data_IF_543243633357
#
_entry.id   IF_543243633357
#
_cell.length_a   1.000
_cell.length_b   1.000
_cell.length_c   1.000
_cell.angle_alpha   90.00
_cell.angle_beta   90.00
_cell.angle_gamma   90.00
#
_symmetry.space_group_name_H-M   'P 1'
#
loop_
_entity.id
_entity.type
_entity.pdbx_description
1 polymer ?
#
# COMPACT_ATOMS: atom_id res chain seq x y z
N UNK A 1 -2.68 -22.16 -5.05
CA UNK A 1 -2.16 -21.20 -3.74
C UNK A 1 -3.29 -21.32 -2.54
N UNK A 2 -3.49 -21.83 -1.67
CA UNK A 2 -4.55 -21.57 -0.73
C UNK A 2 -4.31 -19.44 -0.19
N UNK A 3 -5.18 -18.84 -0.60
CA UNK A 3 -4.64 -17.19 0.35
C UNK A 3 -4.71 -17.06 1.71
N UNK A 4 -4.94 -18.04 2.52
CA UNK A 4 -5.11 -18.14 3.92
C UNK A 4 -3.59 -18.10 4.55
N UNK A 5 -2.91 -18.74 3.77
CA UNK A 5 -1.40 -19.28 4.22
C UNK A 5 -0.43 -17.80 4.73
N UNK A 6 -0.72 -17.04 3.70
CA UNK A 6 0.21 -15.47 3.77
C UNK A 6 -0.52 -14.50 4.99
N UNK A 7 -2.07 -14.86 5.26
CA UNK A 7 -2.69 -13.89 5.93
C UNK A 7 -2.21 -14.64 7.50
N UNK A 8 -2.20 -15.53 7.75
CA UNK A 8 -1.52 -16.42 9.25
C UNK A 8 -0.17 -16.17 9.67
N UNK A 9 0.58 -16.24 8.52
CA UNK A 9 1.67 -15.60 8.53
C UNK A 9 1.72 -14.13 9.01
N UNK A 10 1.15 -13.42 8.54
CA UNK A 10 1.40 -12.06 8.73
C UNK A 10 0.60 -11.47 10.12
N UNK A 11 -0.23 -12.61 10.70
CA UNK A 11 -1.17 -12.38 11.96
C UNK A 11 0.16 -12.45 12.50
N UNK A 12 1.17 -13.96 12.86
CA UNK A 12 1.63 -13.85 13.47
C UNK A 12 3.12 -13.41 13.62
N UNK A 13 3.63 -12.89 12.44
CA UNK A 13 4.59 -11.85 12.52
C UNK A 13 4.12 -10.15 13.53
N UNK A 14 3.14 -9.88 12.89
CA UNK A 14 1.99 -8.95 13.66
C UNK A 14 2.32 -9.34 15.47
N UNK A 15 1.68 -10.30 15.82
CA UNK A 15 1.65 -10.60 17.38
C UNK A 15 2.92 -10.76 17.78
N UNK A 16 3.86 -11.44 17.29
CA UNK A 16 5.07 -11.39 17.73
C UNK A 16 5.87 -10.06 17.85
N UNK A 17 5.87 -8.78 17.19
CA UNK A 17 6.22 -7.57 16.74
C UNK A 17 5.74 -6.78 18.74
N UNK A 18 4.06 -7.30 18.41
CA UNK A 18 3.58 -6.95 20.23
C UNK A 18 4.25 -7.59 21.43
N UNK A 19 4.27 -9.02 20.97
CA UNK A 19 5.21 -9.74 22.22
C UNK A 19 6.67 -8.97 22.37
N UNK A 20 7.57 -8.53 21.34
CA UNK A 20 8.58 -7.62 21.52
C UNK A 20 8.99 -6.26 22.18
N UNK A 21 7.71 -5.85 21.71
CA UNK A 21 7.88 -4.73 22.26
C UNK A 21 7.03 -4.52 23.74
N UNK A 22 6.21 -5.38 24.18
CA UNK A 22 5.82 -5.86 25.74
C UNK A 22 7.57 -6.66 26.30
N UNK A 23 8.31 -7.44 25.73
CA UNK A 23 9.26 -8.36 26.52
C UNK A 23 10.66 -6.72 26.38
N UNK A 24 11.02 -5.92 25.55
CA UNK A 24 11.10 -4.55 25.32
C UNK A 24 10.93 -3.81 26.41
N UNK A 25 9.84 -3.68 26.82
CA UNK A 25 9.38 -2.53 27.84
C UNK A 25 9.81 -3.35 29.20
N UNK A 26 9.59 -4.52 29.23
CA UNK A 26 9.62 -5.27 30.73
C UNK A 26 11.58 -5.48 31.15
N UNK A 27 12.29 -5.79 29.71
CA UNK A 27 13.71 -5.79 29.78
C UNK A 27 14.28 -4.33 30.28
N UNK A 28 13.82 -3.42 29.69
CA UNK A 28 14.22 -1.83 30.39
C UNK A 28 15.36 -1.51 29.20
N UNK A 29 15.96 -2.15 28.85
CA UNK A 29 17.29 -2.05 27.60
C UNK A 29 16.97 -2.84 26.89
N UNK A 30 17.79 -2.65 25.61
CA UNK A 30 17.35 -3.52 24.33
C UNK A 30 17.69 -4.85 24.05
N UNK A 31 16.22 -5.66 23.77
CA UNK A 31 16.70 -6.54 23.30
C UNK A 31 17.77 -7.36 22.52
N UNK A 32 18.47 -8.77 22.29
CA UNK A 32 19.57 -9.02 21.88
C UNK A 32 19.29 -9.77 20.67
N UNK A 33 18.02 -11.20 21.07
CA UNK A 33 17.57 -12.08 20.27
C UNK A 33 16.43 -11.98 21.14
N UNK A 34 15.72 -13.51 19.91
CA UNK A 34 14.25 -13.85 20.27
C UNK A 34 14.19 -14.59 21.39
N UNK A 35 15.17 -15.10 21.88
CA UNK A 35 15.26 -15.82 23.10
C UNK A 35 15.35 -14.49 24.43
N UNK A 36 15.31 -13.28 24.32
CA UNK A 36 14.87 -12.80 25.35
C UNK A 36 13.19 -12.49 25.24
N UNK A 37 12.22 -13.26 24.58
CA UNK A 37 11.27 -13.28 25.03
C UNK A 37 10.53 -14.49 25.77
N UNK A 38 9.59 -14.22 27.12
CA UNK A 38 9.54 -15.22 27.57
C UNK A 38 7.88 -15.17 28.26
N UNK A 39 6.91 -16.25 28.56
CA UNK A 39 5.89 -15.81 28.77
C UNK A 39 5.86 -14.26 29.78
N UNK A 40 6.87 -14.34 31.21
CA UNK A 40 6.67 -13.43 32.03
C UNK A 40 6.68 -12.22 31.52
N UNK A 41 7.82 -11.68 30.58
CA UNK A 41 8.19 -10.59 30.19
C UNK A 41 7.27 -9.75 28.81
N UNK A 42 6.49 -11.07 28.50
CA UNK A 42 5.24 -10.43 27.43
C UNK A 42 3.83 -10.43 27.63
N UNK A 43 3.81 -10.04 29.04
CA UNK A 43 1.94 -9.64 29.54
C UNK A 43 1.46 -8.83 29.01
N UNK A 44 2.44 -7.64 28.76
CA UNK A 44 2.02 -6.49 28.75
C UNK A 44 1.12 -6.37 27.00
N UNK A 45 1.47 -7.63 25.90
CA UNK A 45 0.85 -7.57 24.43
C UNK A 45 -0.30 -8.15 24.86
N UNK A 46 -1.13 -7.99 23.94
CA UNK A 46 -3.03 -8.34 23.61
C UNK A 46 -2.94 -8.63 22.46
N UNK A 47 -2.67 -10.06 21.83
CA UNK A 47 -3.11 -10.53 20.67
C UNK A 47 -3.51 -11.89 20.38
N UNK A 48 -4.08 -12.06 19.72
CA UNK A 48 -5.41 -13.73 19.32
C UNK A 48 -4.19 -14.30 19.04
N UNK A 49 -3.04 -14.30 18.54
CA UNK A 49 -1.69 -15.38 17.90
C UNK A 49 -1.06 -15.66 19.41
N UNK A 50 -0.80 -16.45 19.79
CA UNK A 50 0.26 -16.89 20.85
C UNK A 50 1.37 -16.78 20.70
N UNK A 51 2.41 -16.71 21.98
CA UNK A 51 3.51 -16.37 21.58
C UNK A 51 4.41 -17.38 21.30
N UNK A 52 3.91 -18.66 21.85
CA UNK A 52 4.04 -20.08 21.49
C UNK A 52 4.21 -20.44 19.71
N UNK A 53 3.06 -20.62 19.22
CA UNK A 53 3.04 -20.37 17.70
C UNK A 53 3.71 -19.49 17.06
N UNK A 54 3.45 -18.09 17.37
CA UNK A 54 4.85 -17.29 16.52
C UNK A 54 5.49 -17.42 16.27
N UNK A 55 6.80 -18.04 17.83
CA UNK A 55 8.26 -18.52 18.17
C UNK A 55 8.34 -20.03 17.10
N UNK A 56 7.22 -20.63 17.39
CA UNK A 56 7.83 -22.02 16.16
C UNK A 56 7.41 -21.78 14.37
N UNK A 57 6.50 -20.61 14.12
CA UNK A 57 6.06 -20.88 12.48
C UNK A 57 7.06 -19.57 12.14
N UNK A 58 7.60 -18.50 12.54
CA UNK A 58 8.28 -17.70 11.91
C UNK A 58 9.96 -17.81 11.63
N UNK A 59 10.40 -17.48 10.11
CA UNK A 59 11.81 -17.96 10.53
C UNK A 59 12.23 -16.95 10.81
N UNK A 60 13.49 -16.93 11.00
CA UNK A 60 15.24 -15.90 11.73
C UNK A 60 14.96 -14.67 11.03
N UNK A 61 14.62 -14.68 10.17
CA UNK A 61 14.70 -13.11 9.51
C UNK A 61 13.38 -12.35 10.01
N UNK A 62 12.42 -12.68 9.97
CA UNK A 62 10.98 -12.26 10.89
C UNK A 62 11.35 -11.97 12.80
N UNK A 63 11.85 -13.21 12.84
CA UNK A 63 11.87 -13.20 14.42
C UNK A 63 13.37 -11.58 15.00
N UNK A 64 14.49 -11.65 14.12
CA UNK A 64 15.38 -10.43 14.08
C UNK A 64 15.03 -9.10 13.59
N UNK A 65 13.64 -9.18 12.56
CA UNK A 65 13.01 -8.24 11.74
C UNK A 65 12.08 -7.73 13.24
N UNK A 66 11.67 -8.18 13.93
CA UNK A 66 10.70 -7.63 15.23
C UNK A 66 11.20 -7.36 16.40
N UNK A 67 12.65 -7.87 16.92
CA UNK A 67 13.37 -7.51 17.93
C UNK A 67 14.00 -6.18 17.03
N UNK A 68 15.25 -5.71 16.27
CA UNK A 68 14.67 -4.72 15.72
C UNK A 68 14.14 -3.28 15.33
N UNK A 69 12.81 -3.83 15.44
CA UNK A 69 12.11 -2.51 15.42
C UNK A 69 11.47 -2.74 16.63
N UNK A 70 11.37 -3.37 16.83
CA UNK A 70 10.70 -3.27 18.98
C UNK A 70 11.91 -1.86 19.54
N UNK A 71 13.19 -2.33 19.47
CA UNK A 71 14.52 -1.42 19.96
C UNK A 71 14.25 -0.23 18.84
N UNK A 72 14.00 0.22 18.09
CA UNK A 72 13.89 0.99 17.42
C UNK A 72 12.56 2.10 17.38
N UNK A 73 11.37 1.13 17.62
CA UNK A 73 10.56 1.83 18.50
C UNK A 73 10.74 3.05 19.35
N UNK A 74 11.38 1.58 20.78
CA UNK A 74 11.88 2.10 21.83
C UNK A 74 12.82 3.16 22.18
N UNK A 75 13.40 3.53 20.82
CA UNK A 75 14.74 4.30 20.54
C UNK A 75 13.90 5.93 20.74
N UNK A 76 12.72 5.46 19.39
CA UNK A 76 11.80 6.80 18.83
C UNK A 76 11.13 7.63 19.68
N UNK A 77 10.27 6.63 20.69
CA UNK A 77 9.04 7.38 21.07
C UNK A 77 9.36 7.01 22.58
N UNK A 78 10.43 6.12 23.38
CA UNK A 78 10.82 6.31 24.76
C UNK A 78 9.07 5.44 25.31
N UNK A 79 9.18 4.47 24.92
CA UNK A 79 7.90 3.69 25.21
C UNK A 79 7.85 3.70 26.79
N UNK A 80 6.90 3.68 27.68
CA UNK A 80 6.72 3.39 28.37
C UNK A 80 5.18 3.46 29.45
N UNK A 81 5.04 2.05 30.22
CA UNK A 81 3.78 1.76 30.59
C UNK A 81 2.61 1.64 30.03
N UNK A 82 3.46 0.95 28.90
CA UNK A 82 1.85 0.75 27.55
C UNK A 82 1.44 -0.49 27.50
N UNK A 83 0.97 -1.25 26.64
CA UNK A 83 0.24 -2.54 26.15
C UNK A 83 0.56 -2.34 24.79
N UNK A 84 0.64 -3.65 24.04
CA UNK A 84 0.82 -3.53 22.39
C UNK A 84 -0.53 -4.58 22.15
N UNK A 85 -1.36 -4.21 21.57
CA UNK A 85 -2.17 -4.67 20.99
C UNK A 85 -2.03 -5.14 19.66
N UNK A 86 -2.65 -6.24 19.11
CA UNK A 86 -2.85 -7.08 17.91
C UNK A 86 -3.84 -7.48 17.81
N UNK A 87 -4.86 -7.00 17.08
CA UNK A 87 -6.19 -7.15 17.21
C UNK A 87 -7.04 -7.41 18.21
N UNK A 88 -8.25 -7.66 18.46
CA UNK A 88 -8.89 -8.32 19.59
C UNK A 88 -9.80 -6.86 19.72
N UNK A 89 -10.68 -6.65 21.25
CA UNK A 89 -11.48 -5.72 21.24
C UNK A 89 -10.85 -4.21 21.26
N UNK A 90 -9.59 -3.59 21.65
CA UNK A 90 -9.16 -2.45 21.45
C UNK A 90 -9.32 -1.75 19.96
N UNK A 91 -8.57 -2.79 19.33
CA UNK A 91 -8.31 -2.97 17.89
C UNK A 91 -9.42 -2.41 16.86
N UNK A 92 -10.55 -3.37 17.50
CA UNK A 92 -11.83 -3.59 16.60
C UNK A 92 -12.27 -2.09 16.76
N UNK A 93 -12.54 -1.67 18.11
CA UNK A 93 -13.10 -0.15 18.45
C UNK A 93 -12.49 1.06 17.65
N UNK A 94 -11.28 1.25 17.46
CA UNK A 94 -10.66 2.03 17.02
C UNK A 94 -11.12 2.06 15.13
N UNK A 95 -11.35 1.04 14.85
CA UNK A 95 -11.98 0.69 13.39
C UNK A 95 -13.32 0.74 13.19
N UNK A 96 -14.32 0.40 14.66
CA UNK A 96 -15.92 0.49 14.30
C UNK A 96 -15.83 2.03 14.44
N UNK A 97 -15.28 2.93 14.77
CA UNK A 97 -15.54 4.33 14.77
C UNK A 97 -14.91 5.06 13.49
N UNK A 98 -14.28 3.97 12.62
CA UNK A 98 -13.86 4.88 11.29
C UNK A 98 -15.49 4.20 10.46
N UNK A 99 -15.97 2.49 10.54
CA UNK A 99 -16.65 2.27 9.78
C UNK A 99 -18.01 2.84 9.59
N UNK A 100 -18.26 3.75 11.00
CA UNK A 100 -19.10 5.22 10.52
C UNK A 100 -19.37 5.97 9.66
N UNK A 101 -17.89 6.10 9.35
CA UNK A 101 -17.61 7.08 8.72
C UNK A 101 -17.01 6.94 6.69
N UNK A 102 -16.74 5.49 7.23
CA UNK A 102 -16.38 4.48 5.46
C UNK A 102 -17.23 5.11 4.75
N UNK A 103 -18.46 5.31 4.62
CA UNK A 103 -19.03 5.54 2.90
C UNK A 103 -18.69 7.12 2.28
N UNK A 104 -18.38 8.36 3.25
CA UNK A 104 -18.04 9.56 3.04
C UNK A 104 -16.47 9.74 2.86
N UNK A 105 -16.04 8.69 3.31
CA UNK A 105 -14.56 8.85 3.33
C UNK A 105 -14.01 9.07 1.91
N UNK A 106 -14.36 8.41 1.26
CA UNK A 106 -14.05 8.47 0.09
C UNK A 106 -12.66 7.13 -0.23
N UNK A 107 -12.45 5.77 0.92
CA UNK A 107 -11.35 4.69 0.96
C UNK A 107 -12.17 4.15 0.84
N UNK A 108 -11.48 2.65 0.01
CA UNK A 108 -12.07 1.19 0.18
C UNK A 108 -12.03 0.58 1.24
N UNK A 109 -10.78 1.02 2.50
CA UNK A 109 -11.28 -0.08 3.78
C UNK A 109 -10.03 0.68 4.70
N UNK A 110 -10.37 -0.17 5.56
CA UNK A 110 -9.88 0.50 6.98
C UNK A 110 -8.10 0.88 6.87
N UNK A 111 -7.28 -0.36 6.40
CA UNK A 111 -6.33 -0.25 5.92
C UNK A 111 -6.01 0.96 4.86
N UNK A 112 -6.56 1.46 4.46
CA UNK A 112 -6.17 3.06 3.66
C UNK A 112 -6.45 4.15 4.63
N UNK A 113 -7.48 3.83 5.91
CA UNK A 113 -7.69 4.82 6.73
C UNK A 113 -6.41 4.88 7.84
N UNK A 114 -5.93 3.80 8.03
CA UNK A 114 -4.85 3.50 8.92
C UNK A 114 -4.76 2.11 9.05
N UNK A 115 -3.47 1.87 8.58
CA UNK A 115 -2.80 0.66 8.44
C UNK A 115 -1.79 -0.09 9.18
N UNK A 116 -1.99 0.01 10.34
CA UNK A 116 -1.70 -0.12 11.97
C UNK A 116 -1.97 -1.40 11.94
N UNK A 117 -0.45 -2.79 11.85
CA UNK A 117 -0.56 -3.72 12.33
C UNK A 117 -0.54 -4.25 13.78
N UNK A 118 -0.07 -3.23 14.66
CA UNK A 118 -0.09 -3.16 15.99
C UNK A 118 -0.50 -1.93 16.50
N UNK A 119 -0.89 -1.68 17.75
CA UNK A 119 -1.43 -0.34 18.28
C UNK A 119 -0.46 -0.65 19.55
N UNK A 120 -0.59 0.48 20.38
CA UNK A 120 0.60 1.19 21.15
C UNK A 120 -0.55 1.84 22.38
N UNK A 121 -0.53 1.29 23.27
CA UNK A 121 -1.61 1.70 24.07
C UNK A 121 -0.86 1.95 25.68
N UNK A 122 -1.30 3.66 26.03
CA UNK A 122 -0.66 3.84 27.20
C UNK A 122 -1.64 2.87 28.35
N UNK A 123 -0.89 2.46 29.51
CA UNK A 123 -1.51 1.84 30.57
C UNK A 123 -2.70 2.57 31.03
N UNK A 124 -3.98 2.74 31.31
CA UNK A 124 -4.99 3.36 32.01
C UNK A 124 -5.85 4.47 31.37
N UNK A 125 -4.93 4.51 29.50
CA UNK A 125 -5.69 5.47 28.49
C UNK A 125 -6.70 4.52 28.05
N UNK A 126 -8.00 4.96 27.86
CA UNK A 126 -9.56 4.78 27.58
C UNK A 126 -9.43 5.28 26.57
N UNK A 127 -9.73 4.54 25.09
CA UNK A 127 -10.14 5.27 23.78
C UNK A 127 -11.53 5.57 24.25
N UNK A 128 -11.67 7.38 23.20
CA UNK A 128 -12.80 8.04 22.58
C UNK A 128 -13.78 7.09 21.63
N UNK A 129 -15.45 6.81 22.14
CA UNK A 129 -15.77 6.78 20.91
C UNK A 129 -16.86 7.53 20.58
N UNK A 130 -17.66 7.61 19.67
CA UNK A 130 -19.00 8.61 19.56
C UNK A 130 -18.61 9.51 19.01
N UNK A 131 -17.94 9.93 18.37
CA UNK A 131 -17.36 11.21 16.97
C UNK A 131 -18.50 11.40 16.12
N UNK A 132 -18.64 12.57 15.89
CA UNK A 132 -19.43 13.15 14.96
C UNK A 132 -18.87 13.08 13.69
N UNK A 133 -17.82 13.04 13.37
CA UNK A 133 -17.47 13.10 11.71
C UNK A 133 -15.96 12.25 12.03
N UNK A 134 -15.82 12.54 10.38
CA UNK A 134 -14.47 11.92 10.24
C UNK A 134 -12.83 12.90 10.75
N UNK A 135 -13.62 14.05 10.43
CA UNK A 135 -11.88 15.29 11.15
C UNK A 135 -11.85 14.64 12.57
N UNK A 136 -13.15 14.64 13.32
CA UNK A 136 -12.72 14.92 14.57
C UNK A 136 -12.03 13.62 15.13
N UNK A 137 -12.73 11.97 14.24
CA UNK A 137 -12.02 11.22 14.72
C UNK A 137 -10.31 11.18 14.31
N UNK A 138 -10.42 11.70 13.29
CA UNK A 138 -8.55 12.06 12.78
C UNK A 138 -7.95 12.91 13.63
N UNK A 139 -8.73 14.15 14.13
CA UNK A 139 -7.74 15.05 15.07
C UNK A 139 -7.82 14.41 16.29
N UNK A 140 -9.10 13.14 17.07
CA UNK A 140 -8.51 12.53 18.24
C UNK A 140 -7.48 11.64 18.10
N UNK A 141 -7.15 11.15 16.92
CA UNK A 141 -6.06 9.98 16.81
C UNK A 141 -4.79 10.99 16.53
N UNK A 142 -4.73 12.15 15.80
CA UNK A 142 -3.48 12.76 16.31
C UNK A 142 -3.06 13.43 17.32
N UNK A 143 -4.29 13.41 18.31
CA UNK A 143 -3.56 14.55 19.35
C UNK A 143 -3.22 13.41 20.49
N UNK A 144 -4.05 11.89 20.34
CA UNK A 144 -3.40 10.96 21.10
C UNK A 144 -2.01 10.26 20.80
N UNK A 145 -1.81 10.59 19.30
CA UNK A 145 -0.46 10.24 19.30
C UNK A 145 0.24 11.36 19.15
N UNK A 146 0.56 12.32 19.05
CA UNK A 146 1.10 13.74 20.15
C UNK A 146 1.20 13.35 21.07
N UNK A 147 0.77 12.87 22.10
CA UNK A 147 0.77 12.87 23.57
C UNK A 147 1.40 10.79 24.00
N UNK A 148 1.48 10.42 23.05
CA UNK A 148 1.70 8.96 23.25
C UNK A 148 1.03 8.11 23.94
N UNK A 149 -0.26 8.49 23.94
CA UNK A 149 -1.30 7.47 24.84
C UNK A 149 -1.68 6.66 23.65
N UNK A 150 -2.01 6.99 22.50
CA UNK A 150 -2.30 5.73 21.46
C UNK A 150 -1.58 6.20 20.07
N UNK A 151 -0.88 4.58 19.46
CA UNK A 151 0.38 4.95 18.65
C UNK A 151 -0.21 3.64 17.80
N UNK A 152 -0.85 4.68 16.41
CA UNK A 152 -0.75 2.75 15.24
C UNK A 152 0.43 2.67 14.75
N UNK A 153 1.09 1.26 14.68
CA UNK A 153 2.41 1.09 14.27
C UNK A 153 1.94 0.03 13.10
N UNK A 154 2.01 0.78 11.47
CA UNK A 154 2.55 -0.22 10.72
C UNK A 154 3.94 -0.67 10.20
N UNK A 155 3.79 -2.11 10.29
CA UNK A 155 5.21 -3.08 9.58
C UNK A 155 5.34 -3.26 8.61
N UNK A 156 6.88 -3.31 8.15
CA UNK A 156 7.56 -4.23 7.00
C UNK A 156 8.29 -4.95 7.72
N UNK A 157 8.35 -6.55 6.66
CA UNK A 157 9.44 -7.35 7.21
C UNK A 157 11.48 -6.51 6.73
N UNK A 158 12.40 -6.51 7.79
CA UNK A 158 13.23 -5.88 7.44
C UNK A 158 13.94 -7.06 6.85
N UNK A 159 14.65 -6.76 5.92
CA UNK A 159 15.95 -7.50 5.21
C UNK A 159 16.80 -7.66 6.17
N UNK A 160 17.58 -8.65 5.25
CA UNK A 160 18.81 -9.64 6.16
C UNK A 160 20.45 -8.14 6.61
N UNK A 161 20.34 -7.12 5.69
CA UNK A 161 21.22 -6.27 5.42
C UNK A 161 20.91 -5.00 6.14
N UNK A 162 18.99 -4.71 6.55
CA UNK A 162 18.93 -3.42 6.73
C UNK A 162 18.50 -3.47 7.94
N UNK A 163 18.11 -1.77 8.30
CA UNK A 163 17.50 -1.97 9.59
C UNK A 163 16.37 -1.07 9.46
N UNK A 164 15.32 -0.97 10.58
CA UNK A 164 14.07 -0.42 10.53
C UNK A 164 14.21 0.98 10.40
N UNK A 165 13.94 2.01 10.01
CA UNK A 165 13.72 3.21 9.51
C UNK A 165 12.27 3.32 9.67
N UNK A 166 12.17 5.10 10.30
CA UNK A 166 10.81 4.99 10.39
C UNK A 166 9.93 6.62 9.70
N UNK A 167 8.96 5.94 9.18
CA UNK A 167 8.30 7.44 8.58
C UNK A 167 6.83 7.85 9.23
N UNK A 168 6.97 8.57 9.17
CA UNK A 168 5.36 9.07 10.16
C UNK A 168 4.40 10.00 8.92
N UNK A 169 3.54 8.99 8.86
CA UNK A 169 1.91 9.47 7.82
C UNK A 169 0.92 10.46 8.31
N UNK A 170 0.58 11.16 7.92
CA UNK A 170 -0.85 12.04 8.39
C UNK A 170 -0.96 12.86 9.52
N UNK A 171 0.92 13.22 9.92
CA UNK A 171 1.23 14.50 10.79
C UNK A 171 0.83 15.87 11.00
N UNK A 172 0.36 16.16 9.79
CA UNK A 172 0.14 17.49 9.28
C UNK A 172 0.77 17.75 8.26
N UNK A 173 1.69 17.07 7.33
CA UNK A 173 2.14 16.97 6.16
C UNK A 173 1.59 16.85 4.79
N UNK A 174 1.53 17.43 3.73
CA UNK A 174 0.47 16.74 3.21
C UNK A 174 1.82 15.70 2.18
N UNK A 175 1.23 15.01 1.14
CA UNK A 175 2.24 13.99 0.76
C UNK A 175 2.77 14.57 -0.64
N UNK A 176 4.13 14.48 -0.62
CA UNK A 176 4.74 15.51 -2.16
C UNK A 176 5.22 14.07 -2.72
N UNK A 177 4.80 14.07 -3.77
CA UNK A 177 4.66 13.61 -4.55
C UNK A 177 4.87 14.24 -5.79
N UNK A 178 5.81 13.99 -6.55
CA UNK A 178 5.58 14.86 -8.14
C UNK A 178 6.42 13.37 -9.07
N UNK A 179 5.45 13.75 -10.41
CA UNK A 179 5.55 12.70 -11.85
C UNK A 179 7.00 12.76 -12.31
N UNK A 180 7.55 11.75 -12.65
CA UNK A 180 8.86 12.07 -13.84
C UNK A 180 8.44 11.66 -14.73
N UNK A 181 8.41 10.64 -14.76
CA UNK A 181 8.22 9.76 -16.48
C UNK A 181 7.18 8.66 -16.38
N UNK A 182 6.62 7.80 -17.79
CA UNK A 182 6.75 6.76 -17.82
C UNK A 182 7.37 5.55 -18.65
N UNK A 183 7.49 5.05 -17.81
CA UNK A 183 7.87 3.74 -17.73
C UNK A 183 7.38 2.16 -18.35
N UNK A 184 7.80 2.14 -19.81
CA UNK A 184 7.34 0.97 -20.62
C UNK A 184 8.75 0.67 -21.50
N UNK A 185 8.72 -0.87 -21.63
CA UNK A 185 9.79 -1.03 -22.59
C UNK A 185 9.33 -0.23 -24.18
N UNK A 186 10.45 -0.48 -25.10
CA UNK A 186 10.45 -0.07 -26.45
C UNK A 186 9.71 -1.09 -27.09
N UNK A 187 10.17 -2.90 -27.02
CA UNK A 187 8.96 -3.76 -27.32
C UNK A 187 8.34 -3.64 -26.40
N UNK A 188 7.59 -3.60 -27.43
CA UNK A 188 5.70 -3.86 -27.01
C UNK A 188 5.78 -5.65 -26.40
N UNK A 189 6.23 -6.39 -26.86
CA UNK A 189 6.27 -7.97 -26.56
C UNK A 189 6.21 -8.02 -25.02
N UNK A 190 7.58 -7.72 -24.91
CA UNK A 190 8.40 -8.04 -23.57
C UNK A 190 7.96 -7.91 -22.18
N UNK A 191 6.39 -7.05 -22.33
CA UNK A 191 6.06 -6.95 -20.82
C UNK A 191 4.49 -6.59 -20.81
N UNK A 192 3.66 -6.81 -19.66
CA UNK A 192 2.59 -6.64 -19.66
C UNK A 192 2.24 -5.15 -18.50
N UNK A 193 3.34 -4.97 -18.32
CA UNK A 193 3.00 -4.16 -17.32
C UNK A 193 3.66 -2.63 -17.82
N UNK A 194 3.37 -1.48 -16.90
CA UNK A 194 3.61 -0.09 -17.41
C UNK A 194 3.24 0.91 -16.24
N UNK A 195 4.43 1.49 -16.69
CA UNK A 195 4.63 2.45 -14.70
C UNK A 195 5.01 3.91 -14.60
N UNK A 196 4.40 4.21 -13.91
CA UNK A 196 4.14 5.84 -13.40
C UNK A 196 5.28 6.39 -12.21
N UNK A 197 6.23 6.75 -12.96
CA UNK A 197 7.44 7.21 -12.05
C UNK A 197 7.08 8.32 -11.63
N UNK A 198 7.86 8.62 -9.92
CA UNK A 198 7.49 9.40 -9.50
C UNK A 198 8.34 9.89 -8.26
N UNK A 199 8.84 11.43 -8.11
CA UNK A 199 9.61 11.65 -6.60
C UNK A 199 8.91 12.03 -5.26
N UNK A 200 9.49 11.45 -4.51
CA UNK A 200 8.42 11.72 -3.45
C UNK A 200 9.99 12.16 -2.20
N UNK A 201 9.34 12.38 -0.70
CA UNK A 201 10.18 12.53 0.45
C UNK A 201 10.95 11.11 0.92
N UNK A 202 10.50 10.08 0.07
CA UNK A 202 11.14 8.57 0.47
C UNK A 202 12.16 8.25 -0.81
N UNK A 203 12.12 9.38 -1.92
CA UNK A 203 12.81 9.14 -3.20
C UNK A 203 11.78 8.94 -4.31
N UNK A 204 12.96 8.12 -5.25
CA UNK A 204 12.42 7.75 -6.34
C UNK A 204 11.31 6.49 -5.99
N UNK A 205 9.95 6.64 -6.83
CA UNK A 205 9.00 5.42 -6.56
C UNK A 205 8.45 5.05 -7.80
N UNK A 206 7.69 4.08 -7.86
CA UNK A 206 7.20 3.88 -8.93
C UNK A 206 5.64 3.53 -9.02
N UNK A 207 4.85 3.24 -9.89
CA UNK A 207 3.23 2.83 -9.62
C UNK A 207 3.11 2.38 -10.47
N UNK A 208 3.31 0.54 -10.57
CA UNK A 208 2.85 -0.49 -11.59
C UNK A 208 1.74 -0.27 -11.84
N UNK A 209 1.20 -0.24 -13.21
CA UNK A 209 -0.06 -0.62 -13.50
C UNK A 209 -0.01 -2.27 -14.32
N UNK A 210 -0.89 -3.20 -13.80
CA UNK A 210 -0.81 -4.38 -14.73
C UNK A 210 -2.26 -5.05 -13.80
N UNK A 211 -2.37 -5.85 -14.58
CA UNK A 211 -3.12 -7.08 -14.31
C UNK A 211 -2.85 -8.23 -13.04
N UNK A 212 -2.95 -8.54 -11.80
CA UNK A 212 -3.17 -9.23 -11.01
C UNK A 212 -3.48 -10.56 -11.11
N UNK A 213 -4.52 -11.14 -12.11
CA UNK A 213 -4.81 -12.14 -12.32
C UNK A 213 -4.09 -12.82 -13.25
N UNK A 214 -4.20 -14.55 -13.18
CA UNK A 214 -4.09 -14.98 -14.55
C UNK A 214 -5.37 -14.87 -15.53
N UNK A 215 -6.38 -14.43 -15.35
CA UNK A 215 -7.48 -14.40 -16.36
C UNK A 215 -7.27 -12.74 -16.41
N UNK A 216 -7.98 -12.67 -18.01
CA UNK A 216 -8.12 -11.43 -17.99
C UNK A 216 -9.41 -10.37 -18.01
N UNK A 217 -9.45 -10.20 -16.45
CA UNK A 217 -10.84 -9.99 -15.76
C UNK A 217 -10.37 -8.02 -15.32
N UNK A 218 -11.12 -6.79 -16.43
CA UNK A 218 -10.57 -5.91 -15.89
C UNK A 218 -10.78 -5.53 -14.84
N UNK A 219 -11.24 -6.05 -13.60
CA UNK A 219 -11.41 -5.79 -12.17
C UNK A 219 -10.34 -6.31 -11.51
N UNK A 220 -9.27 -6.81 -12.44
CA UNK A 220 -8.36 -7.36 -11.41
C UNK A 220 -6.50 -6.63 -12.08
N UNK A 221 -7.60 -5.36 -12.67
CA UNK A 221 -5.93 -4.16 -13.64
C UNK A 221 -6.52 -3.67 -12.27
N UNK A 222 -5.03 -3.26 -11.73
CA UNK A 222 -4.78 -2.57 -10.90
C UNK A 222 -3.50 -1.42 -10.54
N UNK A 223 -3.46 -0.85 -9.83
CA UNK A 223 -1.65 -0.38 -9.44
C UNK A 223 -1.46 -1.01 -8.26
N UNK A 224 0.05 -0.79 -8.14
CA UNK A 224 1.06 -1.22 -6.77
C UNK A 224 2.20 0.23 -7.04
N UNK A 225 2.36 0.36 -5.75
CA UNK A 225 3.30 1.62 -5.37
C UNK A 225 4.37 0.35 -5.21
N UNK A 226 5.72 0.44 -5.89
CA UNK A 226 6.88 -0.44 -5.69
C UNK A 226 7.91 0.25 -5.24
N UNK A 227 8.11 -0.04 -3.50
CA UNK A 227 8.93 0.38 -3.02
C UNK A 227 10.81 -0.60 -3.49
N UNK A 228 11.44 0.10 -2.72
CA UNK A 228 12.98 -0.85 -3.23
C UNK A 228 13.01 -2.16 -2.17
N UNK A 229 12.59 -2.05 -1.43
CA UNK A 229 12.14 -3.79 -0.44
C UNK A 229 10.97 -4.47 -0.72
N UNK A 230 9.85 -3.65 -1.03
CA UNK A 230 8.21 -3.87 -0.48
C UNK A 230 7.60 -2.92 -1.07
N UNK A 231 6.42 -3.56 -1.78
CA UNK A 231 5.51 -3.16 -1.97
C UNK A 231 4.66 -2.13 -1.03
N UNK A 232 4.01 -0.66 -1.63
CA UNK A 232 3.45 0.19 -1.05
C UNK A 232 2.11 0.15 -1.10
N UNK A 233 1.27 -0.45 -1.61
CA UNK A 233 -0.36 -0.39 -1.62
C UNK A 233 0.00 -0.69 -2.94
N UNK A 234 -1.77 -1.31 -2.71
CA UNK A 234 -2.22 -1.93 -4.23
C UNK A 234 -3.50 -0.41 -4.08
N UNK A 235 -3.81 -0.30 -5.02
CA UNK A 235 -4.54 0.63 -6.27
C UNK A 235 -5.86 0.03 -6.86
N UNK A 236 -6.63 -0.10 -6.78
CA UNK A 236 -7.71 -0.36 -7.51
C UNK A 236 -8.31 -0.10 -8.78
N UNK A 237 -8.18 -0.49 -10.01
CA UNK A 237 -8.82 0.37 -11.46
C UNK A 237 -9.27 1.24 -11.22
N UNK A 238 -10.58 1.19 -10.62
CA UNK A 238 -11.40 1.82 -10.51
C UNK A 238 -11.28 3.48 -9.72
N UNK A 239 -10.36 3.27 -8.67
CA UNK A 239 -9.78 3.95 -7.69
C UNK A 239 -8.64 5.19 -9.03
N UNK A 240 -7.91 4.58 -10.04
CA UNK A 240 -7.06 4.65 -10.96
C UNK A 240 -7.86 5.60 -11.90
N UNK A 241 -9.29 5.40 -12.36
CA UNK A 241 -10.04 6.13 -13.07
C UNK A 241 -10.67 7.60 -12.26
N UNK A 242 -11.15 6.84 -11.13
CA UNK A 242 -11.64 8.05 -10.21
C UNK A 242 -9.87 9.61 -9.82
N UNK A 243 -9.17 8.60 -9.54
CA UNK A 243 -8.12 9.82 -9.40
C UNK A 243 -7.47 10.45 -10.30
N UNK A 244 -7.77 9.72 -12.18
CA UNK A 244 -7.40 10.53 -12.85
C UNK A 244 -8.36 11.79 -12.53
N UNK A 245 -9.67 11.35 -12.71
CA UNK A 245 -10.78 12.31 -12.89
C UNK A 245 -10.81 13.53 -12.24
N UNK A 246 -10.37 12.73 -10.73
CA UNK A 246 -10.56 14.40 -9.42
C UNK A 246 -9.12 14.90 -9.66
N UNK A 247 -7.76 14.33 -10.76
CA UNK A 247 -7.09 15.44 -10.99
C UNK A 247 -6.97 16.01 -12.20
N UNK A 248 -8.76 16.40 -13.17
CA UNK A 248 -8.68 16.79 -14.06
C UNK A 248 -8.28 16.30 -15.40
N UNK A 249 -8.45 14.80 -15.56
CA UNK A 249 -7.71 14.38 -16.62
C UNK A 249 -9.58 14.43 -17.26
N UNK A 250 -9.91 14.73 -18.17
CA UNK A 250 -10.93 14.57 -19.48
C UNK A 250 -11.82 13.03 -19.09
N UNK A 251 -13.01 12.88 -18.78
CA UNK A 251 -13.33 11.61 -19.10
C UNK A 251 -13.68 10.89 -20.46
N UNK A 252 -14.03 11.88 -21.04
CA UNK A 252 -13.57 11.12 -22.88
C UNK A 252 -12.05 11.14 -23.50
N UNK A 253 -11.37 10.74 -22.41
CA UNK A 253 -9.82 10.27 -22.56
C UNK A 253 -9.29 9.82 -22.09
N UNK A 254 -10.39 8.15 -21.08
CA UNK A 254 -10.32 7.27 -20.44
C UNK A 254 -10.77 6.89 -20.67
N UNK A 255 -9.98 5.47 -21.00
CA UNK A 255 -10.79 3.84 -20.98
C UNK A 255 -11.13 3.57 -19.45
N UNK A 256 -12.71 3.33 -19.21
CA UNK A 256 -12.75 2.38 -18.29
C UNK A 256 -12.70 1.26 -18.32
N UNK A 257 -12.11 0.47 -17.15
CA UNK A 257 -11.31 -0.86 -17.40
C UNK A 257 -13.16 -1.75 -17.75
N UNK A 258 -14.44 -1.44 -17.01
CA UNK A 258 -15.47 -2.57 -18.08
C UNK A 258 -15.68 -2.21 -19.24
N UNK A 259 -15.89 -1.25 -19.73
CA UNK A 259 -16.04 -1.08 -21.12
C UNK A 259 -14.88 -1.61 -22.18
N UNK A 260 -13.85 -2.03 -21.95
CA UNK A 260 -12.61 -2.50 -22.56
C UNK A 260 -13.04 -4.14 -22.74
N UNK A 261 -14.37 -4.62 -21.85
CA UNK A 261 -14.60 -6.27 -21.65
C UNK A 261 -15.01 -6.85 -23.07
N UNK A 262 -15.42 -5.91 -23.97
CA UNK A 262 -16.05 -6.31 -25.65
C UNK A 262 -15.06 -6.46 -26.14
N UNK A 263 -13.91 -6.40 -25.92
CA UNK A 263 -11.95 -5.47 -27.06
C UNK A 263 -11.12 -7.12 -26.35
N UNK A 264 -11.44 -7.65 -24.88
CA UNK A 264 -10.73 -8.93 -24.78
C UNK A 264 -10.98 -9.79 -26.08
N UNK A 265 -11.68 -10.50 -26.41
CA UNK A 265 -11.69 -11.09 -27.19
C UNK A 265 -11.67 -11.17 -28.55
N UNK A 266 -12.07 -9.63 -29.23
CA UNK A 266 -12.15 -9.01 -30.36
C UNK A 266 -11.46 -7.91 -30.42
N UNK A 267 -10.58 -7.67 -30.07
CA UNK A 267 -9.85 -6.11 -30.54
C UNK A 267 -10.24 -5.95 -31.98
N UNK A 268 -10.62 -4.76 -32.28
CA UNK A 268 -11.00 -4.26 -33.46
C UNK A 268 -9.72 -3.62 -34.10
N UNK A 269 -9.72 -3.22 -35.03
CA UNK A 269 -8.71 -2.15 -36.16
C UNK A 269 -8.11 -0.82 -35.27
N UNK A 270 -9.20 -0.32 -35.26
CA UNK A 270 -9.37 0.89 -34.73
C UNK A 270 -8.80 1.03 -33.01
N UNK A 271 -9.16 0.13 -32.20
CA UNK A 271 -8.49 0.10 -30.87
C UNK A 271 -7.07 -0.53 -30.95
N UNK A 272 -6.59 -1.28 -31.71
CA UNK A 272 -5.56 -1.92 -32.02
C UNK A 272 -4.29 -0.86 -32.85
N UNK A 273 -5.04 0.17 -33.57
CA UNK A 273 -4.07 1.53 -34.37
C UNK A 273 -4.28 2.54 -32.86
N UNK A 274 -4.86 2.52 -32.25
CA UNK A 274 -4.83 3.47 -31.26
C UNK A 274 -4.23 2.97 -30.01
N UNK A 275 -3.68 1.75 -29.67
CA UNK A 275 -2.89 1.42 -29.06
C UNK A 275 -1.90 1.76 -29.10
N UNK A 276 -1.42 1.05 -30.55
CA UNK A 276 -0.14 1.68 -31.47
C UNK A 276 0.48 2.79 -31.20
N UNK A 277 -0.21 3.77 -31.53
CA UNK A 277 -0.19 5.16 -31.20
C UNK A 277 0.23 5.96 -29.87
N UNK A 278 -0.84 5.32 -29.01
CA UNK A 278 -0.40 5.80 -27.44
C UNK A 278 1.00 5.45 -27.01
N UNK A 279 1.42 3.93 -27.42
CA UNK A 279 2.21 3.00 -27.25
C UNK A 279 3.51 3.81 -27.62
N UNK A 280 3.57 4.29 -28.38
CA UNK A 280 4.78 4.76 -29.44
C UNK A 280 5.01 6.10 -28.88
N UNK A 281 4.06 6.79 -29.02
CA UNK A 281 4.28 8.18 -28.69
C UNK A 281 4.91 8.02 -26.60
N UNK A 282 4.40 7.41 -25.81
CA UNK A 282 5.28 6.80 -24.50
C UNK A 282 6.64 6.30 -24.77
N UNK A 283 6.51 5.78 -25.01
CA UNK A 283 8.22 4.39 -25.26
C UNK A 283 8.97 4.88 -26.51
N UNK A 284 8.46 5.82 -27.28
CA UNK A 284 9.45 6.33 -28.39
C UNK A 284 10.55 5.00 -29.23
N UNK A 285 9.31 4.23 -29.13
CA UNK A 285 9.76 2.92 -29.90
C UNK A 285 10.31 3.44 -31.30
N UNK A 286 11.44 2.95 -32.28
CA UNK A 286 11.58 3.61 -33.60
C UNK A 286 10.71 3.02 -34.50
N UNK A 287 9.79 2.18 -34.26
CA UNK A 287 8.88 0.83 -35.09
C UNK A 287 7.86 1.63 -35.48
N UNK A 288 7.42 1.80 -37.09
CA UNK A 288 6.81 2.12 -37.69
C UNK A 288 5.18 2.00 -36.82
N UNK A 289 4.20 2.54 -37.14
CA UNK A 289 2.60 2.27 -36.38
C UNK A 289 2.54 0.99 -36.62
N UNK A 290 2.53 0.92 -38.31
CA UNK A 290 1.82 -0.39 -38.88
C UNK A 290 2.65 -2.02 -38.17
N UNK A 291 3.82 -1.68 -38.22
CA UNK A 291 4.69 -3.22 -37.73
C UNK A 291 3.86 -2.96 -35.86
N UNK A 292 3.83 -2.32 -35.09
CA UNK A 292 3.52 -2.19 -33.95
C UNK A 292 1.56 -2.54 -33.95
N UNK A 293 0.94 -2.46 -34.99
CA UNK A 293 -0.44 -2.72 -34.97
C UNK A 293 -0.48 -4.49 -35.66
N UNK A 294 0.78 -4.34 -36.04
CA UNK A 294 0.93 -5.98 -36.22
C UNK A 294 1.36 -6.70 -35.06
N UNK A 295 2.49 -6.24 -34.27
CA UNK A 295 2.69 -7.18 -33.12
C UNK A 295 1.90 -7.21 -32.16
N UNK A 296 0.82 -5.87 -32.08
CA UNK A 296 -0.58 -5.94 -31.15
C UNK A 296 -1.59 -6.78 -31.46
N UNK A 297 -1.56 -7.42 -32.36
CA UNK A 297 -2.47 -7.86 -33.38
C UNK A 297 -2.16 -9.47 -32.65
N UNK A 298 -0.71 -10.01 -32.97
CA UNK A 298 -0.47 -10.87 -33.17
C UNK A 298 -0.34 -11.44 -31.36
N UNK A 299 -0.35 -10.70 -30.72
CA UNK A 299 0.14 -10.56 -29.10
C UNK A 299 -0.97 -11.04 -28.51
N UNK A 300 -2.15 -10.15 -28.54
CA UNK A 300 -3.33 -9.82 -28.46
C UNK A 300 -4.14 -11.14 -28.58
N UNK A 301 -3.68 -12.09 -29.79
CA UNK A 301 -4.24 -13.31 -29.84
C UNK A 301 -3.89 -14.42 -29.22
N UNK A 302 -2.39 -14.05 -28.44
CA UNK A 302 -1.73 -14.82 -28.14
C UNK A 302 -1.99 -14.91 -26.32
N UNK A 303 -2.19 -13.81 -25.73
CA UNK A 303 -2.12 -13.41 -24.85
C UNK A 303 -3.09 -12.29 -24.15
N UNK A 304 -4.55 -12.66 -24.17
CA UNK A 304 -5.82 -11.71 -24.02
C UNK A 304 -5.28 -11.06 -22.00
N UNK A 305 -4.35 -11.75 -21.37
CA UNK A 305 -4.00 -11.24 -19.69
C UNK A 305 -2.88 -9.81 -19.94
N UNK A 306 -2.08 -10.01 -21.27
CA UNK A 306 -1.23 -9.67 -21.63
C UNK A 306 -1.98 -8.28 -22.18
N UNK A 307 -2.93 -8.24 -22.98
CA UNK A 307 -3.84 -7.08 -23.78
C UNK A 307 -4.53 -6.43 -22.77
N UNK A 308 -5.33 -6.79 -22.58
CA UNK A 308 -5.50 -6.04 -21.59
C UNK A 308 -4.78 -5.41 -20.53
N UNK A 309 -4.10 -6.18 -19.87
CA UNK A 309 -3.06 -5.25 -18.87
C UNK A 309 -2.57 -3.92 -19.56
N UNK A 310 -1.65 -4.65 -20.80
CA UNK A 310 -0.89 -3.76 -21.56
C UNK A 310 -1.64 -2.05 -22.26
N UNK A 311 -2.85 -2.97 -22.90
CA UNK A 311 -3.82 -1.58 -23.39
C UNK A 311 -4.44 -0.62 -22.09
N UNK A 312 -5.07 -1.35 -21.15
CA UNK A 312 -5.27 0.01 -19.65
C UNK A 312 -3.82 0.35 -19.22
N UNK A 313 -3.03 -0.32 -19.10
CA UNK A 313 -1.79 0.61 -18.60
C UNK A 313 -1.10 2.01 -19.30
N UNK A 314 -0.81 1.47 -20.57
CA UNK A 314 -0.42 2.30 -21.80
C UNK A 314 -1.78 3.30 -22.09
N UNK A 315 -3.15 3.39 -21.98
CA UNK A 315 -4.11 3.90 -22.18
C UNK A 315 -4.02 5.42 -21.29
N UNK A 316 -4.25 4.23 -19.87
CA UNK A 316 -4.28 5.24 -19.15
C UNK A 316 -2.85 6.27 -18.83
N UNK A 317 -1.65 5.79 -18.93
CA UNK A 317 -0.28 6.34 -18.68
C UNK A 317 -0.69 7.38 -19.89
N UNK A 318 -1.10 7.50 -21.09
CA UNK A 318 -1.20 8.37 -22.14
C UNK A 318 -2.02 9.36 -21.78
N UNK A 319 -3.58 8.93 -21.49
CA UNK A 319 -4.58 9.85 -21.11
C UNK A 319 -3.61 10.96 -19.95
N UNK A 320 -3.01 10.51 -18.83
CA UNK A 320 -2.91 11.34 -17.78
C UNK A 320 -1.82 12.36 -18.79
N UNK A 321 -0.58 12.13 -19.62
CA UNK A 321 0.52 12.57 -19.42
C UNK A 321 -0.37 13.77 -20.76
N UNK A 322 -1.27 13.40 -21.52
CA UNK A 322 -1.47 14.36 -22.89
C UNK A 322 -2.52 15.35 -22.33
N UNK A 323 -3.11 15.13 -21.29
CA UNK A 323 -3.77 16.38 -20.54
C UNK A 323 -3.09 17.01 -19.27
N UNK A 324 -2.02 16.87 -19.54
CA UNK A 324 -0.94 17.87 -18.71
C UNK A 324 -1.20 17.48 -16.96
N UNK A 325 -2.45 16.24 -16.55
CA UNK A 325 -2.32 16.45 -15.29
C UNK A 325 -1.77 15.15 -14.98
N UNK A 326 -0.43 14.82 -14.88
CA UNK A 326 0.72 13.35 -14.89
C UNK A 326 0.87 13.86 -13.07
N UNK A 327 1.17 14.43 -12.77
CA UNK A 327 1.89 15.16 -11.55
C UNK A 327 0.54 15.04 -10.32
N UNK A 328 -0.65 16.00 -10.76
CA UNK A 328 -1.92 15.55 -10.04
C UNK A 328 -2.25 14.21 -9.87
N UNK A 329 -2.24 13.46 -10.80
CA UNK A 329 -2.35 12.26 -10.83
C UNK A 329 -1.36 11.32 -9.85
N UNK A 330 -0.40 11.64 -10.14
CA UNK A 330 0.99 10.99 -9.34
C UNK A 330 0.82 10.82 -7.80
N UNK A 331 0.38 12.46 -7.51
CA UNK A 331 -0.31 12.77 -6.25
C UNK A 331 -1.17 11.95 -5.34
N UNK A 332 -2.38 12.37 -6.57
CA UNK A 332 -3.66 11.54 -5.56
C UNK A 332 -3.35 10.02 -5.60
N UNK A 333 -2.70 8.97 -6.33
CA UNK A 333 -2.23 7.99 -6.31
C UNK A 333 -0.67 7.51 -5.44
N UNK A 334 -0.22 8.25 -5.23
CA UNK A 334 0.63 8.16 -4.36
C UNK A 334 0.20 8.43 -2.61
N UNK A 335 -0.82 9.54 -2.70
CA UNK A 335 -1.44 9.52 -1.16
C UNK A 335 -2.37 8.37 -1.20
N UNK A 336 -3.06 7.96 -1.86
CA UNK A 336 -4.01 6.83 -1.99
C UNK A 336 -3.21 5.60 -0.95
N UNK A 337 -2.00 4.99 -2.02
CA UNK A 337 -1.33 3.87 -2.24
C UNK A 337 -1.00 3.88 -0.57
N UNK A 338 0.11 4.86 -0.46
CA UNK A 338 0.58 4.65 1.07
C UNK A 338 -0.19 5.43 2.24
N UNK A 339 -1.72 5.23 2.00
CA UNK A 339 -2.77 5.82 3.15
C UNK A 339 -2.29 7.13 3.83
N UNK A 340 -2.28 8.13 2.66
CA UNK A 340 -1.80 9.28 3.05
C UNK A 340 -2.82 10.51 2.49
N UNK A 341 -3.81 9.62 2.36
CA UNK A 341 -5.33 10.93 2.15
C UNK A 341 -5.30 11.82 3.04
N UNK A 342 -6.16 13.19 2.91
CA UNK A 342 -7.02 13.64 3.62
C UNK A 342 -7.84 12.96 4.68
N UNK A 343 -8.06 11.97 4.46
CA UNK A 343 -9.47 11.23 4.75
C UNK A 343 -8.56 10.08 6.21
N UNK A 344 -7.57 9.68 5.74
CA UNK A 344 -6.47 9.06 6.37
C UNK A 344 -5.48 9.47 7.87
N UNK A 345 -5.80 8.74 8.90
CA UNK A 345 -5.54 9.36 10.04
C UNK A 345 -3.73 8.67 10.49
N UNK A 346 -3.29 9.13 11.61
CA UNK A 346 -1.91 9.49 11.18
C UNK A 346 -1.49 8.10 12.15
N UNK A 347 -0.32 7.29 11.36
CA UNK A 347 0.57 6.29 11.79
C UNK A 347 1.62 6.21 11.77
N UNK A 348 2.63 5.44 11.98
CA UNK A 348 4.31 5.12 12.21
C UNK A 348 4.44 4.34 11.49
N UNK A 349 5.08 4.20 10.13
CA UNK A 349 5.53 3.17 9.43
C UNK A 349 6.90 2.73 10.08
N UNK A 350 7.28 1.50 10.32
CA UNK A 350 8.79 0.65 10.13
C UNK A 350 9.01 0.19 9.48
N UNK A 351 9.90 0.69 8.34
CA UNK A 351 10.38 -0.40 7.03
C UNK A 351 12.02 -0.27 6.74
N UNK A 352 12.28 -0.95 5.95
CA UNK A 352 13.64 -0.87 5.33
C UNK A 352 14.15 0.11 4.95
#
# INVERSE_FOLDING_TARGET
MPSGAGSEITALAESLQAYACAARQTKGKPLVSIYDLTPQNTKDAKCTKQLTQCLKSLDDTWKRSCIETANQIFKDFNIKNSTFHRGGDLESMVYDEFRRFKKDSGLSGEDKWNPADIWIVKKGYKPKKDFKGLNELNKYIFDAFKKKDLIGISLKKIGPKNRPHKTIYNDGSPPKAKFTKILITQDMSSSKDCYIEFSSDSGLGQIQLRNFSSRAEPSSWQGEIKGKSAAGGKIGGGLLIQGALMSGVPKTQLMIPQDFKRYIDKPTPEILKNFATMFKYLSKSPMTIDKLISQASSQARKDKTWWMSKYLGVHYAYAIVKSGKADAVAKFLYGYGSSSTKASSVFVKYSD
#
